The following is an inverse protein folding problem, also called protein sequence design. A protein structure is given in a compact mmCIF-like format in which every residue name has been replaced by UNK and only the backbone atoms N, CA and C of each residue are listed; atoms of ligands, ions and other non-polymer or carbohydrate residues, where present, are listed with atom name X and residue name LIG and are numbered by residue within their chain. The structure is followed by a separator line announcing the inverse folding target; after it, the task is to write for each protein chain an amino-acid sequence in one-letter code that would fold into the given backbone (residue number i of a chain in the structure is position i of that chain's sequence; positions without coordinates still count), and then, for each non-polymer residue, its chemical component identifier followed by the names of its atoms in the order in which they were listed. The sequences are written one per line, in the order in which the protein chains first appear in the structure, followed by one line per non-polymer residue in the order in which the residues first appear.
data_IF_656770379579
#
_entry.id   IF_656770379579
#
_cell.length_a   1.000
_cell.length_b   1.000
_cell.length_c   1.000
_cell.angle_alpha   90.00
_cell.angle_beta   90.00
_cell.angle_gamma   90.00
#
_symmetry.space_group_name_H-M   'P 1'
#
loop_
_entity.id
_entity.type
_entity.pdbx_description
1 polymer ?
#
# COMPACT_ATOMS: atom_id res chain seq x y z
N UNK A 1 52.28 -21.55 -38.13
CA UNK A 1 53.00 -21.48 -36.51
C UNK A 1 53.26 -20.52 -36.01
N UNK A 2 52.22 -20.42 -34.91
CA UNK A 2 51.59 -20.82 -33.46
C UNK A 2 52.26 -19.74 -32.92
N UNK A 3 50.66 -19.27 -32.51
CA UNK A 3 50.27 -19.73 -30.65
C UNK A 3 50.93 -18.31 -29.84
N UNK A 4 50.05 -17.21 -29.64
CA UNK A 4 50.32 -16.69 -28.31
C UNK A 4 49.08 -16.94 -27.47
N UNK A 5 49.18 -17.67 -26.08
CA UNK A 5 47.98 -17.83 -25.13
C UNK A 5 48.04 -16.21 -24.48
N UNK A 6 47.06 -15.62 -24.09
CA UNK A 6 46.39 -14.86 -22.66
C UNK A 6 45.33 -14.90 -22.76
N UNK A 7 44.62 -15.88 -22.22
CA UNK A 7 43.48 -15.94 -21.40
C UNK A 7 42.96 -14.41 -21.16
N UNK A 8 42.20 -13.66 -21.70
CA UNK A 8 41.12 -12.88 -20.91
C UNK A 8 39.92 -13.66 -20.69
N UNK A 9 39.42 -13.97 -20.02
CA UNK A 9 38.34 -14.39 -19.29
C UNK A 9 37.50 -12.82 -18.97
N UNK A 10 36.95 -12.58 -20.03
CA UNK A 10 36.43 -11.53 -20.32
C UNK A 10 35.04 -10.95 -19.20
N UNK A 11 35.05 -9.65 -18.31
CA UNK A 11 34.21 -9.50 -17.32
C UNK A 11 32.93 -9.87 -18.11
N UNK A 12 32.28 -10.61 -17.57
CA UNK A 12 30.24 -10.32 -17.55
C UNK A 12 30.34 -9.79 -16.56
N UNK A 13 29.93 -8.49 -17.06
CA UNK A 13 29.17 -7.01 -16.48
C UNK A 13 28.00 -7.55 -16.73
N UNK A 14 26.76 -7.14 -16.43
CA UNK A 14 25.43 -7.44 -16.84
C UNK A 14 24.90 -8.41 -15.44
N UNK A 15 23.77 -7.98 -14.64
CA UNK A 15 22.78 -7.20 -14.07
C UNK A 15 22.68 -6.44 -13.15
N UNK A 16 23.18 -5.96 -12.36
CA UNK A 16 22.49 -4.77 -11.18
C UNK A 16 21.13 -4.87 -12.35
N UNK A 17 20.22 -5.81 -11.74
CA UNK A 17 18.59 -5.09 -11.18
C UNK A 17 18.88 -3.81 -10.51
N UNK A 18 18.73 -2.71 -11.50
CA UNK A 18 18.27 -1.91 -10.33
C UNK A 18 17.10 -1.75 -10.03
N UNK A 19 16.46 -2.18 -9.24
CA UNK A 19 15.18 -1.64 -8.68
C UNK A 19 14.96 0.00 -8.38
N UNK A 20 14.35 -0.29 -9.50
CA UNK A 20 13.62 1.59 -8.74
C UNK A 20 13.00 1.06 -7.73
N UNK A 21 13.43 1.70 -6.98
CA UNK A 21 12.64 1.98 -5.89
C UNK A 21 11.87 3.58 -5.79
N UNK A 22 11.26 3.72 -6.69
CA UNK A 22 10.88 4.56 -7.09
C UNK A 22 10.18 5.06 -5.27
N UNK A 23 11.10 6.27 -4.75
CA UNK A 23 10.90 6.88 -3.84
C UNK A 23 9.54 7.18 -3.55
N UNK A 24 8.91 6.74 -3.07
CA UNK A 24 7.14 7.13 -2.89
C UNK A 24 7.07 7.74 -1.86
N UNK A 25 7.07 9.08 -1.82
CA UNK A 25 6.48 10.15 -1.06
C UNK A 25 5.09 9.39 -0.30
N UNK A 26 5.23 8.35 0.87
CA UNK A 26 4.32 8.19 1.60
C UNK A 26 3.96 8.85 2.69
N UNK A 27 2.41 8.54 3.16
CA UNK A 27 1.85 9.20 4.21
C UNK A 27 2.16 8.39 5.41
N UNK A 28 3.30 8.72 6.32
CA UNK A 28 3.97 8.36 7.73
C UNK A 28 3.51 8.79 9.34
N UNK A 29 3.66 7.79 9.94
CA UNK A 29 3.64 8.36 11.30
C UNK A 29 4.45 8.11 12.23
N UNK A 30 5.21 8.86 13.22
CA UNK A 30 6.13 7.89 14.48
C UNK A 30 5.15 6.76 15.67
N UNK A 31 3.86 7.26 15.72
CA UNK A 31 2.95 6.15 16.71
C UNK A 31 1.61 6.02 15.59
N UNK A 32 1.24 5.14 16.12
CA UNK A 32 -0.64 4.58 15.78
C UNK A 32 -1.37 5.69 15.82
N UNK A 33 -1.61 6.08 14.81
CA UNK A 33 -3.11 6.91 14.59
C UNK A 33 -4.25 6.64 14.77
N UNK A 34 -4.23 5.38 14.20
CA UNK A 34 -5.67 4.22 14.01
C UNK A 34 -5.63 3.60 15.45
N UNK A 35 -6.15 3.45 17.23
CA UNK A 35 -6.27 3.19 17.98
C UNK A 35 -7.72 1.90 17.93
N UNK A 36 -7.97 1.43 19.48
CA UNK A 36 -9.01 0.20 19.17
C UNK A 36 -10.29 1.34 19.43
N UNK A 37 -10.33 2.44 19.33
CA UNK A 37 -11.43 3.27 19.18
C UNK A 37 -12.05 3.43 18.24
N UNK A 38 -10.59 3.62 16.92
CA UNK A 38 -10.98 4.57 16.10
C UNK A 38 -11.05 3.31 14.44
N UNK A 39 -11.00 1.92 15.30
CA UNK A 39 -10.49 0.98 14.23
C UNK A 39 -12.07 0.38 13.87
N UNK A 40 -12.14 0.04 11.96
CA UNK A 40 -13.08 -1.08 11.24
C UNK A 40 -12.73 -2.05 11.13
N UNK A 41 -13.70 -3.17 11.25
CA UNK A 41 -12.95 -3.86 10.27
C UNK A 41 -14.10 -4.30 8.97
N UNK A 42 -14.22 -3.33 7.73
CA UNK A 42 -14.47 -3.94 6.63
C UNK A 42 -14.35 -4.54 6.19
N UNK A 43 -13.57 -5.69 6.04
CA UNK A 43 -13.22 -7.35 5.87
C UNK A 43 -13.93 -8.16 6.59
N UNK A 44 -15.20 -9.04 6.18
CA UNK A 44 -15.53 -10.62 6.51
C UNK A 44 -14.07 -11.00 7.24
N UNK A 45 -13.93 -11.92 8.31
CA UNK A 45 -13.06 -12.74 8.55
C UNK A 45 -13.48 -14.10 7.35
N UNK A 46 -12.43 -14.75 6.71
CA UNK A 46 -12.64 -15.95 5.31
C UNK A 46 -11.20 -15.35 4.88
N UNK A 47 -11.42 -16.65 4.05
CA UNK A 47 -10.05 -16.49 2.97
C UNK A 47 -9.97 -16.00 1.89
N UNK A 48 -9.10 -15.04 1.58
CA UNK A 48 -8.96 -14.06 0.61
C UNK A 48 -7.52 -14.35 -0.46
N UNK A 49 -7.60 -13.99 -1.66
CA UNK A 49 -6.15 -13.80 -2.62
C UNK A 49 -6.05 -12.39 -3.14
N UNK A 50 -4.82 -12.04 -2.67
CA UNK A 50 -4.45 -11.07 -3.08
C UNK A 50 -3.85 -11.23 -4.80
N UNK A 51 -4.24 -10.88 -5.78
CA UNK A 51 -4.25 -10.82 -6.98
C UNK A 51 -3.02 -9.03 -7.46
N UNK A 52 -1.76 -9.47 -7.54
CA UNK A 52 -0.99 -8.01 -8.25
C UNK A 52 -0.75 -7.78 -9.62
N UNK A 53 -1.13 -6.76 -9.68
CA UNK A 53 -1.60 -6.25 -11.29
C UNK A 53 -0.14 -5.10 -11.93
N UNK A 54 0.50 -6.14 -12.49
CA UNK A 54 1.22 -4.93 -13.79
C UNK A 54 1.04 -4.47 -14.69
N UNK A 55 1.37 -3.08 -14.70
CA UNK A 55 0.76 -2.32 -15.81
C UNK A 55 0.43 -3.15 -17.57
N UNK A 56 -0.19 -3.68 -18.01
CA UNK A 56 -0.39 -4.60 -19.26
C UNK A 56 -0.24 -5.53 -19.01
N UNK A 57 -0.45 -6.28 -18.06
CA UNK A 57 -0.42 -7.74 -18.02
C UNK A 57 -1.96 -7.99 -17.01
N UNK A 58 -2.44 -9.51 -17.30
CA UNK A 58 -3.18 -9.81 -16.41
C UNK A 58 -2.76 -10.05 -14.70
N UNK A 59 -3.47 -9.72 -13.74
CA UNK A 59 -3.40 -10.17 -12.26
C UNK A 59 -3.06 -11.46 -12.19
N UNK A 60 -2.26 -11.69 -11.35
CA UNK A 60 -1.37 -12.69 -10.63
C UNK A 60 -1.94 -12.92 -9.61
N UNK A 61 -2.09 -13.93 -9.07
CA UNK A 61 -2.59 -14.37 -7.51
C UNK A 61 -0.88 -14.23 -6.66
N UNK A 62 -0.40 -13.36 -5.97
CA UNK A 62 0.90 -13.27 -4.92
C UNK A 62 0.50 -13.86 -3.98
N UNK A 63 -0.51 -13.76 -3.21
CA UNK A 63 -0.74 -14.46 -1.61
C UNK A 63 -2.31 -14.85 -1.91
N UNK A 64 -2.30 -15.92 -0.73
CA UNK A 64 -3.81 -16.89 -0.28
C UNK A 64 -3.54 -17.32 0.91
N UNK A 65 -4.41 -16.72 1.96
CA UNK A 65 -4.57 -16.73 3.27
C UNK A 65 -6.31 -16.90 3.85
N UNK A 66 -6.35 -17.09 5.50
CA UNK A 66 -7.12 -16.47 6.02
C UNK A 66 -6.90 -15.19 6.63
N UNK A 67 -7.89 -14.05 6.54
CA UNK A 67 -7.99 -12.77 7.20
C UNK A 67 -9.11 -13.27 8.59
N UNK A 68 -8.25 -12.97 9.14
CA UNK A 68 -9.09 -12.90 10.57
C UNK A 68 -8.71 -11.85 11.24
N UNK A 69 -9.27 -11.25 12.60
CA UNK A 69 -9.43 -9.90 13.32
C UNK A 69 -9.39 -10.28 14.75
N UNK A 70 -8.34 -9.45 15.92
CA UNK A 70 -8.29 -9.42 16.86
C UNK A 70 -9.71 -8.96 17.79
N UNK A 71 -9.92 -9.03 19.01
CA UNK A 71 -10.39 -8.43 20.01
C UNK A 71 -10.74 -6.64 19.70
N UNK A 72 -9.40 -6.36 19.68
CA UNK A 72 -8.96 -4.64 19.19
C UNK A 72 -8.95 -4.30 17.50
N UNK A 73 -9.60 -5.30 17.04
CA UNK A 73 -9.46 -5.24 15.02
C UNK A 73 -8.21 -4.85 14.48
N UNK A 74 -6.93 -5.59 15.11
CA UNK A 74 -6.02 -5.67 14.32
C UNK A 74 -6.00 -7.09 13.62
N UNK A 75 -5.86 -6.70 12.20
CA UNK A 75 -5.75 -7.93 11.10
C UNK A 75 -4.26 -8.72 11.57
N UNK A 76 -4.74 -10.44 10.97
CA UNK A 76 -4.01 -11.26 11.13
C UNK A 76 -4.05 -12.38 10.50
N UNK A 77 -3.44 -13.02 9.85
CA UNK A 77 -3.40 -13.92 9.18
C UNK A 77 -2.26 -15.43 9.36
N UNK A 78 -2.08 -16.42 9.19
CA UNK A 78 -1.16 -17.46 9.44
C UNK A 78 -0.44 -17.59 8.25
N UNK A 79 -1.08 -17.19 7.15
CA UNK A 79 -0.28 -17.27 5.46
C UNK A 79 1.51 -16.55 5.65
N UNK A 80 2.29 -17.86 5.60
CA UNK A 80 3.36 -16.95 5.37
C UNK A 80 3.83 -15.77 4.21
N UNK A 81 4.24 -14.79 4.60
CA UNK A 81 3.97 -13.38 3.42
C UNK A 81 2.49 -12.85 3.88
N UNK A 82 2.01 -12.57 4.74
CA UNK A 82 0.98 -11.95 4.86
C UNK A 82 1.01 -10.20 5.16
N UNK A 83 1.69 -9.09 4.38
CA UNK A 83 1.99 -8.16 4.15
C UNK A 83 0.57 -7.05 5.12
N UNK A 84 -0.06 -7.43 5.16
CA UNK A 84 -1.14 -6.47 6.42
C UNK A 84 -1.24 -7.29 7.36
N UNK A 85 -0.17 -7.82 7.79
CA UNK A 85 -0.03 -8.52 9.75
C UNK A 85 0.01 -7.48 10.46
N UNK A 86 -1.01 -7.09 11.53
CA UNK A 86 -0.69 -6.07 12.65
C UNK A 86 -1.49 -4.89 12.22
N UNK A 87 -2.29 -4.96 10.54
CA UNK A 87 -2.67 -3.51 10.12
C UNK A 87 -4.23 -3.25 11.00
N UNK A 88 -4.31 -2.17 10.93
CA UNK A 88 -5.65 -1.72 11.60
C UNK A 88 -6.56 -0.35 10.53
N UNK A 89 -7.80 -0.64 10.48
CA UNK A 89 -8.15 0.13 9.58
C UNK A 89 -9.01 1.56 10.20
N UNK A 90 -9.55 2.29 9.47
CA UNK A 90 -10.31 3.61 10.16
C UNK A 90 -11.39 4.01 8.53
N UNK A 91 -12.85 4.63 9.01
CA UNK A 91 -13.41 4.78 7.81
C UNK A 91 -12.42 6.13 7.31
N UNK A 92 -12.33 6.53 6.26
CA UNK A 92 -12.13 7.46 5.01
C UNK A 92 -13.53 8.53 5.04
N UNK A 93 -14.25 7.49 4.27
CA UNK A 93 -15.70 7.84 3.74
C UNK A 93 -16.61 6.35 3.32
N UNK A 94 -17.44 6.77 3.13
CA UNK A 94 -18.03 5.00 2.55
C UNK A 94 -17.74 4.66 1.56
N UNK A 95 -17.21 3.62 1.74
CA UNK A 95 -16.55 2.56 0.38
C UNK A 95 -15.24 2.52 0.71
N UNK A 96 -14.82 3.59 1.37
CA UNK A 96 -13.17 3.67 1.62
C UNK A 96 -12.45 3.93 2.80
N UNK A 97 -11.64 3.07 3.05
CA UNK A 97 -10.72 2.96 4.42
C UNK A 97 -9.27 3.64 3.98
N UNK A 98 -8.58 3.75 5.33
CA UNK A 98 -7.24 3.95 5.83
C UNK A 98 -6.81 2.73 6.77
N UNK A 99 -5.88 2.57 6.08
CA UNK A 99 -5.43 0.96 6.17
C UNK A 99 -4.17 1.35 7.15
N UNK A 100 -3.61 1.14 8.48
CA UNK A 100 -2.47 1.62 9.07
C UNK A 100 -1.69 0.39 9.00
N UNK A 101 -0.41 0.39 8.29
CA UNK A 101 0.32 -0.52 8.33
C UNK A 101 1.54 -0.09 9.81
N UNK A 102 1.87 -1.20 10.29
CA UNK A 102 2.76 -1.45 11.52
C UNK A 102 4.46 -0.89 10.98
N UNK A 103 5.00 -0.62 11.59
CA UNK A 103 6.68 -0.34 11.09
C UNK A 103 7.01 -1.87 10.70
N UNK A 104 7.98 -2.25 9.87
CA UNK A 104 8.39 -3.57 9.13
C UNK A 104 9.58 -3.54 9.74
N UNK A 105 9.83 -4.98 10.31
CA UNK A 105 10.84 -5.47 10.90
C UNK A 105 12.32 -5.21 9.79
N UNK A 106 12.84 -4.03 10.59
CA UNK A 106 14.10 -4.32 9.79
C UNK A 106 14.28 -2.33 8.99
N UNK A 107 13.22 -1.70 9.10
CA UNK A 107 12.60 -0.49 8.20
C UNK A 107 12.77 0.55 9.62
N UNK A 108 13.30 -0.22 10.87
CA UNK A 108 12.74 1.18 12.00
C UNK A 108 12.79 2.23 12.10
N UNK A 109 12.74 3.24 10.99
CA UNK A 109 13.16 4.82 10.72
C UNK A 109 11.52 4.66 9.83
N UNK A 110 10.97 4.04 9.80
CA UNK A 110 9.96 4.87 8.93
C UNK A 110 8.63 4.79 9.46
N UNK A 111 8.23 4.58 10.80
CA UNK A 111 7.70 4.48 11.57
C UNK A 111 5.84 4.03 11.26
N UNK A 112 4.69 4.37 11.10
CA UNK A 112 3.48 3.39 10.89
C UNK A 112 3.09 4.37 9.67
N UNK A 113 2.53 3.34 8.08
CA UNK A 113 3.00 4.07 6.78
C UNK A 113 0.76 3.05 6.56
N UNK A 114 0.60 4.41 5.61
CA UNK A 114 -0.80 4.51 5.32
C UNK A 114 -0.96 4.40 3.90
N UNK A 115 -1.99 3.47 3.80
CA UNK A 115 -2.85 2.93 2.22
C UNK A 115 -3.87 2.84 2.30
N UNK A 116 -4.64 3.21 1.29
CA UNK A 116 -6.46 3.46 1.31
C UNK A 116 -6.89 2.22 0.79
N UNK A 117 -7.63 1.87 1.44
CA UNK A 117 -8.91 0.22 0.62
C UNK A 117 -9.95 0.86 0.06
N UNK A 118 -10.12 -0.01 -1.37
CA UNK A 118 -11.49 1.27 -1.71
C UNK A 118 -13.09 -0.63 -1.99
N UNK A 119 -14.20 -0.73 -1.64
CA UNK A 119 -14.61 -1.32 -2.05
C UNK A 119 -15.24 -1.20 -3.44
N UNK A 120 -14.84 -2.50 -3.90
CA UNK A 120 -15.44 -2.55 -5.32
C UNK A 120 -17.12 -2.55 -5.54
N UNK A 121 -17.55 -1.38 -6.28
CA UNK A 121 -18.70 -1.40 -5.99
C UNK A 121 -19.65 -2.13 -7.34
N UNK A 122 -19.31 -2.87 -8.06
CA UNK A 122 -19.38 -4.02 -8.80
C UNK A 122 -19.51 -5.31 -8.41
N UNK A 123 -18.11 -5.59 -7.43
CA UNK A 123 -18.14 -7.06 -7.43
C UNK A 123 -18.11 -6.97 -5.50
N UNK A 124 -18.86 -7.71 -4.81
CA UNK A 124 -19.47 -7.88 -3.45
C UNK A 124 -18.04 -8.62 -3.32
N UNK A 125 -17.00 -8.25 -1.83
CA UNK A 125 -16.05 -8.79 -1.69
C UNK A 125 -15.03 -9.00 -2.30
N UNK A 126 -14.32 -7.67 -3.15
CA UNK A 126 -13.70 -7.37 -3.93
C UNK A 126 -12.78 -6.09 -3.51
N UNK A 127 -11.89 -5.98 -3.39
CA UNK A 127 -11.38 -4.57 -2.86
C UNK A 127 -9.74 -4.30 -3.60
N UNK A 128 -9.41 -2.42 -3.76
CA UNK A 128 -8.54 -2.68 -4.39
C UNK A 128 -7.53 -1.38 -2.92
N UNK A 129 -6.49 -1.85 -3.28
CA UNK A 129 -5.29 -0.83 -2.31
C UNK A 129 -4.70 0.02 -3.18
N UNK A 130 -5.07 1.30 -2.81
CA UNK A 130 -3.70 2.64 -3.04
C UNK A 130 -2.71 2.93 -2.46
N UNK A 131 -1.10 3.16 -2.63
CA UNK A 131 -0.35 3.79 -1.74
C UNK A 131 -0.28 5.49 -1.89
N UNK A 132 -1.32 6.20 -1.09
CA UNK A 132 -1.28 7.67 -1.59
C UNK A 132 0.25 8.20 -1.40
N UNK A 133 0.20 8.83 -2.54
CA UNK A 133 1.84 9.56 -2.87
C UNK A 133 1.47 11.70 -2.14
N UNK A 134 2.29 11.39 -1.25
CA UNK A 134 1.85 12.85 -1.20
C UNK A 134 2.51 13.79 -1.58
N UNK A 135 3.23 13.62 -2.45
CA UNK A 135 4.76 14.92 -4.43
C UNK A 135 2.72 14.99 -4.79
N UNK A 136 1.81 13.81 -4.87
CA UNK A 136 0.79 14.50 -5.80
C UNK A 136 -0.10 14.87 -5.25
N UNK A 137 -0.13 15.71 -4.13
CA UNK A 137 -0.72 16.71 -3.45
C UNK A 137 -0.05 17.90 -4.52
N UNK A 138 -0.87 19.25 -4.55
CA UNK A 138 -0.45 20.50 -4.68
C UNK A 138 0.12 20.59 -3.60
N UNK A 139 1.44 21.72 -3.74
CA UNK A 139 2.03 22.14 -2.73
C UNK A 139 1.47 23.82 -1.77
N UNK A 140 0.12 24.08 -2.90
CA UNK A 140 -1.14 24.57 -2.03
C UNK A 140 -1.74 23.61 -0.56
N UNK A 141 -2.11 23.00 -1.63
CA UNK A 141 -2.86 21.85 -0.22
C UNK A 141 -1.77 21.39 0.92
N UNK A 142 -0.58 20.69 0.28
CA UNK A 142 0.24 20.53 1.03
C UNK A 142 0.73 21.72 2.48
N UNK A 143 0.87 22.85 2.14
CA UNK A 143 0.72 24.04 3.34
C UNK A 143 -0.02 24.31 3.80
N UNK A 144 -1.42 23.95 3.28
CA UNK A 144 -2.92 24.59 4.29
C UNK A 144 -2.75 23.31 4.72
N UNK A 145 -2.30 22.31 4.75
CA UNK A 145 -2.75 20.81 5.59
C UNK A 145 -1.23 21.08 6.84
N UNK A 146 -0.47 21.48 6.58
CA UNK A 146 0.96 21.86 7.32
C UNK A 146 1.78 20.33 7.38
N UNK A 147 1.40 19.77 5.77
CA UNK A 147 2.39 18.41 5.29
C UNK A 147 3.67 19.66 4.75
N UNK A 148 4.79 18.45 5.37
CA UNK A 148 6.24 18.67 4.58
C UNK A 148 6.44 17.15 3.94
N UNK A 149 7.37 17.49 2.77
CA UNK A 149 7.61 16.33 2.55
C UNK A 149 9.19 16.13 2.98
N UNK A 150 9.88 15.47 3.64
CA UNK A 150 11.02 15.37 4.13
C UNK A 150 11.73 14.09 4.03
N UNK A 151 12.41 13.91 2.98
CA UNK A 151 13.15 12.29 3.05
C UNK A 151 12.78 11.82 2.22
N UNK A 152 10.98 12.03 1.19
CA UNK A 152 10.70 11.19 0.11
C UNK A 152 9.63 11.01 0.97
N UNK A 153 9.01 11.24 2.67
CA UNK A 153 7.78 10.90 3.16
C UNK A 153 7.32 12.43 3.66
N UNK A 154 5.86 11.68 3.99
CA UNK A 154 5.21 13.02 4.73
C UNK A 154 4.63 12.66 5.92
N UNK A 155 5.38 13.03 6.69
CA UNK A 155 5.27 12.81 8.75
C UNK A 155 3.59 13.26 9.04
N UNK A 156 2.35 12.41 9.41
CA UNK A 156 1.00 13.05 10.03
C UNK A 156 1.23 12.91 11.48
N UNK A 157 0.79 13.67 12.15
CA UNK A 157 0.88 13.23 13.48
C UNK A 157 -0.53 13.25 14.10
N UNK A 158 -1.70 13.20 13.21
CA UNK A 158 -2.98 13.01 13.85
C UNK A 158 -3.97 12.19 12.60
N UNK A 159 -4.29 11.47 13.36
CA UNK A 159 -5.53 10.77 12.08
C UNK A 159 -6.81 11.45 11.54
N UNK A 160 -6.85 13.39 11.83
CA UNK A 160 -7.81 14.09 11.78
C UNK A 160 -7.08 14.70 10.64
N UNK A 161 -5.62 15.23 10.36
CA UNK A 161 -4.64 15.24 9.53
C UNK A 161 -3.93 14.44 8.43
N UNK A 162 -4.22 12.96 8.87
CA UNK A 162 -4.48 12.16 7.59
C UNK A 162 -5.31 11.86 6.78
N UNK A 163 -7.33 12.16 7.28
CA UNK A 163 -7.99 11.92 7.01
C UNK A 163 -8.08 13.18 5.42
N UNK A 164 -7.94 14.72 6.04
CA UNK A 164 -7.99 15.35 5.29
C UNK A 164 -6.94 15.28 4.38
N UNK A 165 -5.68 15.00 4.51
CA UNK A 165 -4.43 14.73 3.44
C UNK A 165 -5.59 13.43 2.37
N UNK A 166 -5.51 12.72 2.60
CA UNK A 166 -6.27 11.80 2.36
C UNK A 166 -7.56 12.33 1.44
N UNK A 167 -8.02 12.96 1.51
CA UNK A 167 -9.61 13.59 1.26
C UNK A 167 -9.15 13.83 -0.39
N UNK A 168 -7.97 15.17 0.23
CA UNK A 168 -7.83 15.70 -0.71
C UNK A 168 -6.90 15.22 -1.85
N UNK A 169 -6.41 14.58 -1.29
CA UNK A 169 -5.43 13.33 -2.40
C UNK A 169 -6.57 12.47 -3.51
N UNK A 170 -7.57 11.81 -2.85
CA UNK A 170 -8.63 11.98 -3.74
C UNK A 170 -9.18 12.54 -4.77
N UNK A 171 -9.23 13.87 -4.18
CA UNK A 171 -10.04 14.99 -5.02
C UNK A 171 -9.10 15.18 -5.99
N UNK A 172 -7.93 15.82 -5.98
CA UNK A 172 -7.12 15.66 -6.88
C UNK A 172 -6.40 14.84 -7.46
N UNK A 173 -6.30 14.03 -7.48
CA UNK A 173 -6.61 12.64 -8.26
C UNK A 173 -7.76 11.63 -8.57
N UNK A 174 -8.77 12.48 -8.80
CA UNK A 174 -9.79 11.87 -8.91
C UNK A 174 -10.01 11.23 -10.36
N UNK A 175 -9.30 12.01 -11.56
CA UNK A 175 -9.03 11.89 -13.02
C UNK A 175 -8.37 10.71 -13.13
N UNK A 176 -7.72 10.30 -11.92
CA UNK A 176 -6.87 9.01 -12.44
C UNK A 176 -7.23 7.41 -11.53
N UNK A 177 -8.81 7.74 -10.91
CA UNK A 177 -9.27 6.76 -10.53
C UNK A 177 -10.32 6.55 -11.17
N UNK A 178 -10.51 5.63 -12.64
CA UNK A 178 -11.65 5.27 -13.46
C UNK A 178 -12.23 4.53 -12.76
N UNK A 179 -13.91 4.31 -12.56
CA UNK A 179 -14.44 3.21 -11.59
C UNK A 179 -13.99 1.93 -11.30
N UNK A 180 -13.27 1.30 -12.43
CA UNK A 180 -11.89 0.48 -12.05
C UNK A 180 -11.27 -0.01 -13.26
N UNK A 181 -9.74 0.80 -13.24
CA UNK A 181 -9.07 0.91 -13.85
C UNK A 181 -7.92 -1.10 -13.87
N UNK A 182 -8.26 -1.24 -15.14
CA UNK A 182 -7.61 -2.43 -15.67
C UNK A 182 -6.04 -2.44 -15.29
N UNK A 183 -5.49 -3.03 -14.59
CA UNK A 183 -4.22 -3.44 -14.03
C UNK A 183 -3.73 -2.73 -12.72
N UNK A 184 -4.68 -2.55 -12.09
CA UNK A 184 -5.06 -2.73 -10.36
C UNK A 184 -4.64 -3.83 -9.41
N UNK A 185 -3.92 -3.90 -8.57
CA UNK A 185 -4.04 -5.04 -7.47
C UNK A 185 -5.14 -4.98 -6.92
N UNK A 186 -5.69 -5.91 -6.35
CA UNK A 186 -7.00 -6.05 -5.12
C UNK A 186 -6.65 -7.18 -4.80
N UNK A 187 -7.73 -7.32 -3.57
CA UNK A 187 -8.04 -8.20 -2.22
C UNK A 187 -9.46 -8.86 -2.91
N UNK A 188 -9.48 -10.09 -3.08
CA UNK A 188 -11.03 -10.59 -3.08
C UNK A 188 -11.10 -11.99 -2.28
N UNK A 189 -12.44 -11.55 -1.49
CA UNK A 189 -12.58 -13.09 -0.53
C UNK A 189 -12.79 -14.30 -1.60
N UNK A 190 -11.95 -15.56 -1.42
CA UNK A 190 -12.78 -16.85 -1.92
C UNK A 190 -14.33 -17.20 -1.84
N UNK A 191 -15.15 -17.05 -2.75
CA UNK A 191 -16.51 -17.65 -2.47
C UNK A 191 -17.13 -16.62 -3.56
N UNK A 192 -16.76 -15.58 -3.53
CA UNK A 192 -17.14 -13.93 -3.45
C UNK A 192 -17.21 -13.81 -5.04
N UNK A 193 -16.30 -14.45 -5.85
CA UNK A 193 -16.71 -14.64 -6.93
C UNK A 193 -17.60 -15.37 -8.18
#
# INVERSE_FOLDING_TARGET
MGAAAVSARGLRALAAAALCLVLAACFVSAGPLIGPDETVTPLQPGVYSFHDAEAGEAPEVTWRGEISFTQDGVMTSPAEGFDYQGARMAVLRPGVWIVQHPPEDGEQDEGYAYTLLYADTETEGRYYAELPVCEALSLAVQASLGLELVDDVCTVDSLDTLRDALLAYEVERADDFPAFPEGRSYLVREGDL
#
